data_IF_193268315841
#
_entry.id   IF_193268315841
#
_cell.length_a   1.000
_cell.length_b   1.000
_cell.length_c   1.000
_cell.angle_alpha   90.00
_cell.angle_beta   90.00
_cell.angle_gamma   90.00
#
_symmetry.space_group_name_H-M   'P 1'
#
loop_
_entity.id
_entity.type
_entity.pdbx_description
1 polymer ?
#
# COMPACT_ATOMS: atom_id res chain seq x y z
N UNK A 1 10.59 14.44 34.98
CA UNK A 1 10.18 13.87 33.85
C UNK A 1 9.47 14.90 32.92
N UNK A 2 9.17 14.12 31.61
CA UNK A 2 8.49 15.16 30.43
C UNK A 2 7.35 14.53 29.89
N UNK A 3 6.33 14.62 29.72
CA UNK A 3 5.63 14.32 28.47
C UNK A 3 5.23 14.94 27.22
N UNK A 4 4.94 14.39 26.01
CA UNK A 4 5.09 15.11 24.87
C UNK A 4 4.97 14.38 23.57
N UNK A 5 4.44 14.65 22.64
CA UNK A 5 3.81 14.33 20.82
C UNK A 5 4.97 15.13 19.97
N UNK A 6 5.66 14.03 19.90
CA UNK A 6 6.56 14.96 18.73
C UNK A 6 7.74 13.51 18.49
N UNK A 7 8.35 14.10 17.24
CA UNK A 7 9.53 13.45 16.94
C UNK A 7 10.79 13.40 17.67
N UNK A 8 11.78 12.63 18.06
CA UNK A 8 13.18 13.00 17.77
C UNK A 8 14.39 11.91 17.27
N UNK A 9 15.68 13.06 17.05
CA UNK A 9 16.49 12.05 16.35
C UNK A 9 16.48 10.64 16.83
N UNK A 10 16.49 10.10 16.36
CA UNK A 10 17.03 7.74 16.15
C UNK A 10 15.94 7.50 16.98
N UNK A 11 14.57 8.04 17.10
CA UNK A 11 13.28 7.82 16.61
C UNK A 11 13.10 6.26 15.39
N UNK A 12 12.43 5.90 15.33
CA UNK A 12 12.45 4.77 14.42
C UNK A 12 10.92 5.32 13.76
N UNK A 13 10.74 5.45 12.31
CA UNK A 13 9.80 6.07 11.88
C UNK A 13 8.91 4.47 11.22
N UNK A 14 7.77 4.74 10.81
CA UNK A 14 6.97 3.64 10.26
C UNK A 14 6.06 4.17 9.31
N UNK A 15 5.37 3.12 8.26
CA UNK A 15 4.52 3.13 7.25
C UNK A 15 4.68 4.96 6.82
N UNK A 16 3.45 5.81 6.75
CA UNK A 16 3.23 6.73 6.25
C UNK A 16 4.52 8.01 7.37
N UNK A 17 4.96 7.22 8.71
CA UNK A 17 5.53 8.65 9.25
C UNK A 17 7.05 8.81 8.32
N UNK A 18 7.41 7.46 7.88
CA UNK A 18 8.70 7.86 7.05
C UNK A 18 8.44 8.21 5.92
N UNK A 19 7.41 8.48 5.14
CA UNK A 19 7.46 9.26 4.28
C UNK A 19 7.24 10.84 4.10
N UNK A 20 6.21 11.71 5.08
CA UNK A 20 6.32 12.89 5.78
C UNK A 20 8.09 13.45 6.23
N UNK A 21 8.38 12.18 7.05
CA UNK A 21 10.09 12.51 7.71
C UNK A 21 10.57 12.55 6.02
N UNK A 22 10.79 12.28 5.33
CA UNK A 22 11.84 12.38 4.03
C UNK A 22 10.99 13.19 2.97
N UNK A 23 9.56 13.75 3.43
CA UNK A 23 9.10 14.82 2.59
C UNK A 23 9.89 16.41 3.35
N UNK A 24 10.02 15.54 4.63
CA UNK A 24 10.29 17.30 5.27
C UNK A 24 9.23 17.93 5.81
N UNK A 25 8.10 17.24 6.01
CA UNK A 25 6.82 17.64 6.54
C UNK A 25 6.69 17.19 7.76
N UNK A 26 8.14 16.48 8.80
CA UNK A 26 8.06 15.72 10.40
C UNK A 26 8.94 16.71 10.71
N UNK A 27 9.09 17.37 11.58
CA UNK A 27 9.57 18.14 13.06
C UNK A 27 10.22 17.12 13.63
N UNK A 28 11.19 16.86 13.42
CA UNK A 28 12.43 15.66 14.22
C UNK A 28 13.35 17.05 15.39
N UNK A 29 13.52 16.61 16.50
CA UNK A 29 14.26 17.62 17.48
C UNK A 29 15.12 16.75 17.78
N UNK A 30 16.46 17.41 18.41
CA UNK A 30 17.85 16.90 18.35
C UNK A 30 17.45 16.40 20.03
N UNK A 31 17.85 15.14 20.32
CA UNK A 31 17.51 14.40 21.61
C UNK A 31 18.51 15.32 22.71
N UNK A 32 19.70 16.21 22.21
CA UNK A 32 20.29 17.19 23.25
C UNK A 32 19.42 18.04 23.67
N UNK A 33 18.15 18.45 23.15
CA UNK A 33 17.01 19.43 23.77
C UNK A 33 16.76 19.11 25.09
N UNK A 34 17.16 17.93 25.18
CA UNK A 34 16.12 17.14 26.38
C UNK A 34 16.22 16.30 27.28
N UNK A 35 17.66 16.28 27.40
CA UNK A 35 19.21 15.87 28.82
C UNK A 35 18.73 16.19 30.03
N UNK A 36 18.23 17.37 30.36
CA UNK A 36 17.93 18.03 31.64
C UNK A 36 16.80 16.89 32.35
N UNK A 37 15.97 16.33 31.63
CA UNK A 37 14.58 15.03 32.21
C UNK A 37 14.79 13.73 32.31
N UNK A 38 14.93 13.72 33.54
CA UNK A 38 14.85 12.48 33.99
C UNK A 38 14.54 11.22 33.38
N UNK A 39 13.55 11.04 32.24
CA UNK A 39 13.08 10.48 31.32
C UNK A 39 11.79 11.39 30.35
N UNK A 40 11.78 10.74 29.30
CA UNK A 40 11.25 11.27 28.18
C UNK A 40 9.48 10.09 27.64
N UNK A 41 8.44 10.27 28.25
CA UNK A 41 7.57 9.43 27.65
C UNK A 41 7.19 9.92 26.64
N UNK A 42 6.99 9.77 25.13
CA UNK A 42 6.69 10.31 23.61
C UNK A 42 5.63 9.43 23.18
N UNK A 43 4.25 10.08 22.59
CA UNK A 43 3.45 10.06 21.60
C UNK A 43 4.36 10.26 20.06
N UNK A 44 3.71 10.50 19.29
CA UNK A 44 3.67 10.35 17.58
C UNK A 44 3.96 9.18 17.06
N UNK A 45 5.12 8.78 17.40
CA UNK A 45 5.57 7.26 16.44
C UNK A 45 4.57 6.23 16.74
N UNK A 46 4.11 5.17 15.74
CA UNK A 46 3.45 4.23 15.64
C UNK A 46 3.81 2.79 16.25
N UNK A 47 5.57 3.31 16.36
CA UNK A 47 6.21 1.81 17.00
C UNK A 47 6.58 1.83 18.56
N UNK A 48 6.03 0.50 19.33
CA UNK A 48 6.70 0.54 20.79
C UNK A 48 7.93 0.88 20.82
N UNK A 49 8.57 1.78 21.19
CA UNK A 49 10.15 1.71 21.29
C UNK A 49 10.70 2.45 22.27
N UNK A 50 11.62 2.17 22.61
CA UNK A 50 13.13 2.75 23.35
C UNK A 50 14.32 3.03 22.81
N UNK A 51 14.33 4.45 22.58
CA UNK A 51 15.06 5.48 22.06
C UNK A 51 16.60 5.23 22.65
N UNK A 52 16.09 5.70 23.55
CA UNK A 52 17.83 5.47 24.97
C UNK A 52 17.10 4.90 26.17
N UNK A 53 18.37 5.19 27.23
CA UNK A 53 17.94 4.68 28.15
C UNK A 53 16.49 4.96 28.85
N UNK A 54 16.43 6.41 28.91
CA UNK A 54 15.49 7.51 29.44
C UNK A 54 14.47 8.17 28.02
N UNK A 55 14.51 7.39 26.66
CA UNK A 55 13.41 8.21 26.63
C UNK A 55 12.51 6.70 25.64
N UNK A 56 11.23 6.93 25.75
CA UNK A 56 10.26 5.73 25.47
C UNK A 56 9.07 6.42 24.27
N UNK A 57 8.77 5.74 23.63
CA UNK A 57 7.72 6.25 22.83
C UNK A 57 6.01 4.60 22.80
N UNK A 58 4.99 5.77 22.84
CA UNK A 58 4.05 4.57 23.35
C UNK A 58 3.57 3.70 22.35
N UNK A 59 4.01 4.07 21.25
CA UNK A 59 3.16 3.33 19.97
C UNK A 59 2.18 3.59 19.79
N UNK A 60 1.49 3.17 18.88
CA UNK A 60 0.19 2.49 18.80
C UNK A 60 0.07 1.03 19.31
N UNK A 61 -1.83 0.80 19.97
CA UNK A 61 -2.13 -0.40 20.00
C UNK A 61 -2.37 -1.37 19.10
N UNK A 62 -2.49 -1.14 17.91
CA UNK A 62 -2.92 -1.30 16.94
C UNK A 62 -2.02 -1.26 15.23
N UNK A 63 -1.93 -1.84 14.36
CA UNK A 63 -1.10 -1.97 13.22
C UNK A 63 -2.18 -0.90 12.46
N UNK A 64 -1.72 0.42 12.11
CA UNK A 64 -2.73 1.62 10.91
C UNK A 64 -2.16 1.32 9.86
N UNK A 65 -1.01 0.35 9.44
CA UNK A 65 -0.25 0.70 8.17
C UNK A 65 -0.04 -0.91 7.76
N UNK A 66 0.27 -1.72 6.53
CA UNK A 66 0.57 -2.82 5.99
C UNK A 66 2.49 -2.72 6.70
N UNK A 67 3.18 -2.31 6.66
CA UNK A 67 4.21 -1.49 7.16
C UNK A 67 4.73 -1.93 8.79
N UNK A 68 3.53 -1.60 9.27
CA UNK A 68 3.51 -1.96 10.76
C UNK A 68 2.77 -3.32 11.31
N UNK A 69 2.60 -3.81 10.54
CA UNK A 69 2.04 -5.52 10.54
C UNK A 69 3.09 -5.98 11.59
N UNK A 70 4.30 -6.02 11.00
CA UNK A 70 5.61 -6.94 11.98
C UNK A 70 5.95 -6.30 13.13
N UNK A 71 5.63 -5.23 13.72
CA UNK A 71 5.40 -4.42 14.58
C UNK A 71 5.08 -5.20 16.28
N UNK A 72 5.69 -5.45 17.09
CA UNK A 72 4.55 -5.65 18.37
C UNK A 72 4.08 -4.41 19.02
N UNK A 73 2.55 -4.37 18.82
CA UNK A 73 1.90 -3.95 19.60
C UNK A 73 1.73 -3.61 21.08
N UNK A 74 1.76 -2.98 21.59
CA UNK A 74 1.95 -3.10 23.32
C UNK A 74 1.50 -1.90 23.68
N UNK A 75 1.95 -1.35 25.32
CA UNK A 75 1.81 -0.13 26.00
C UNK A 75 3.58 -0.72 26.67
N UNK A 76 3.66 0.21 27.41
CA UNK A 76 4.82 0.58 28.85
C UNK A 76 4.02 0.33 29.85
N UNK A 77 4.91 -0.65 30.80
CA UNK A 77 4.54 -0.35 32.30
C UNK A 77 5.86 0.00 32.86
N UNK A 78 5.31 1.16 33.87
CA UNK A 78 6.73 2.00 34.23
C UNK A 78 6.26 1.66 36.32
N UNK A 79 7.23 1.58 36.53
CA UNK A 79 6.89 1.56 38.03
C UNK A 79 7.68 2.69 38.24
N UNK A 80 7.29 4.10 39.05
CA UNK A 80 7.82 5.42 39.37
C UNK A 80 7.74 5.51 40.96
N UNK A 81 9.32 5.31 42.15
CA UNK A 81 9.72 5.57 43.12
C UNK A 81 10.40 7.13 43.36
N UNK A 82 10.15 8.04 44.03
CA UNK A 82 10.50 8.98 44.35
C UNK A 82 11.12 9.61 43.14
N UNK A 83 10.86 9.86 42.16
CA UNK A 83 10.74 10.50 41.06
C UNK A 83 11.54 9.54 40.31
N UNK A 84 12.28 8.55 40.55
CA UNK A 84 13.11 7.70 39.95
C UNK A 84 12.37 6.32 39.25
N UNK A 85 12.48 6.45 37.71
CA UNK A 85 12.44 5.25 37.06
C UNK A 85 12.89 4.14 37.46
N UNK A 86 11.91 3.11 38.11
CA UNK A 86 12.77 1.75 39.12
C UNK A 86 12.40 0.39 38.21
N UNK A 87 11.48 1.03 37.43
CA UNK A 87 10.73 -0.17 36.49
C UNK A 87 10.40 0.08 34.95
N UNK A 88 10.63 -0.74 34.10
CA UNK A 88 9.87 -0.49 32.86
C UNK A 88 9.78 -2.01 32.01
N UNK A 89 8.59 -1.91 31.34
CA UNK A 89 8.78 -3.43 31.04
C UNK A 89 7.76 -3.25 29.84
N UNK A 90 7.55 -3.77 28.74
CA UNK A 90 6.78 -3.56 27.40
C UNK A 90 5.56 -5.08 27.49
N UNK A 91 4.07 -4.44 27.78
CA UNK A 91 3.58 -5.66 27.58
C UNK A 91 2.76 -5.48 26.37
N UNK A 92 2.94 -6.76 25.69
CA UNK A 92 2.83 -6.69 24.23
C UNK A 92 1.33 -6.93 24.28
N UNK A 93 0.97 -6.48 23.56
CA UNK A 93 -1.25 -6.98 23.12
C UNK A 93 -0.85 -7.70 21.39
N UNK A 94 -1.64 -8.63 21.38
CA UNK A 94 -2.27 -9.06 20.12
C UNK A 94 -3.25 -8.80 19.88
N UNK A 95 -3.70 -8.11 18.66
CA UNK A 95 -4.68 -7.60 17.89
C UNK A 95 -5.94 -8.50 17.83
N UNK A 96 -7.25 -8.42 17.35
CA UNK A 96 -8.01 -9.50 17.01
C UNK A 96 -7.74 -9.74 15.71
N UNK A 97 -6.93 -9.16 14.93
CA UNK A 97 -6.99 -9.40 13.48
C UNK A 97 -5.40 -9.38 13.12
N UNK A 98 -5.35 -9.93 11.96
CA UNK A 98 -4.19 -9.87 11.50
C UNK A 98 -3.82 -9.27 10.44
N UNK A 99 -3.13 -8.45 10.33
CA UNK A 99 -2.63 -7.97 9.00
C UNK A 99 -1.02 -8.60 8.33
N UNK A 100 -0.77 -8.58 6.39
CA UNK A 100 0.07 -9.40 5.72
C UNK A 100 0.46 -8.64 5.00
N UNK A 101 1.50 -8.67 4.62
CA UNK A 101 1.91 -8.55 3.16
C UNK A 101 2.08 -9.60 2.31
N UNK A 102 1.48 -10.44 1.47
CA UNK A 102 1.85 -11.58 0.26
C UNK A 102 2.31 -10.89 -0.89
N UNK A 103 3.59 -11.70 -0.96
CA UNK A 103 4.21 -11.36 -2.27
C UNK A 103 4.14 -12.49 -3.15
N UNK A 104 3.92 -12.70 -4.56
CA UNK A 104 3.86 -13.37 -5.58
C UNK A 104 3.67 -13.24 -6.45
N UNK A 105 3.80 -14.33 -7.38
CA UNK A 105 2.96 -14.40 -8.80
C UNK A 105 1.85 -14.77 -8.90
N UNK A 106 0.69 -13.90 -9.55
CA UNK A 106 -0.86 -14.31 -9.41
C UNK A 106 -1.15 -15.65 -9.19
N UNK A 107 -0.62 -16.35 -10.51
CA UNK A 107 -0.34 -18.22 -10.59
C UNK A 107 -0.82 -18.81 -9.65
N UNK A 108 0.55 -18.41 -8.07
CA UNK A 108 0.77 -19.08 -7.26
C UNK A 108 0.00 -18.80 -5.69
N UNK A 109 -0.51 -17.17 -6.13
CA UNK A 109 -1.36 -16.99 -5.02
C UNK A 109 -3.01 -16.99 -5.33
N UNK A 110 -3.07 -17.59 -6.60
CA UNK A 110 -4.54 -17.63 -6.45
C UNK A 110 -4.71 -19.34 -6.60
N UNK A 111 -3.78 -20.17 -5.81
CA UNK A 111 -4.09 -21.32 -5.38
C UNK A 111 -3.45 -21.13 -4.15
N UNK A 112 -3.37 -20.39 -3.35
CA UNK A 112 -3.41 -20.56 -1.91
C UNK A 112 -4.27 -20.73 -1.05
N UNK A 113 -4.35 -20.97 0.20
CA UNK A 113 -5.32 -21.74 1.19
C UNK A 113 -5.89 -20.34 1.60
N UNK A 114 -7.03 -20.83 1.60
CA UNK A 114 -7.58 -19.34 2.28
C UNK A 114 -7.40 -18.67 3.31
N UNK A 115 -6.71 -17.28 3.31
CA UNK A 115 -6.52 -16.43 4.45
C UNK A 115 -7.54 -15.38 4.66
N UNK A 116 -8.06 -15.38 5.60
CA UNK A 116 -9.11 -14.14 6.41
C UNK A 116 -8.18 -12.97 7.03
N UNK A 117 -7.22 -12.95 6.87
CA UNK A 117 -6.14 -11.35 7.55
C UNK A 117 -6.06 -10.42 6.58
N UNK A 118 -6.50 -9.64 7.54
CA UNK A 118 -6.28 -8.19 6.27
C UNK A 118 -5.05 -7.96 5.42
N UNK A 119 -5.19 -8.16 3.94
CA UNK A 119 -4.02 -8.79 3.33
C UNK A 119 -3.69 -7.67 2.14
N UNK A 120 -2.94 -7.00 2.45
CA UNK A 120 -1.70 -6.44 0.63
C UNK A 120 -1.14 -6.96 0.14
N UNK A 121 -1.56 -7.51 -1.40
CA UNK A 121 -0.63 -8.44 -1.89
C UNK A 121 -0.21 -7.69 -3.19
N UNK A 122 1.22 -7.97 -3.27
CA UNK A 122 2.26 -7.82 -3.99
C UNK A 122 2.66 -8.54 -5.11
N UNK A 123 2.09 -8.27 -6.35
CA UNK A 123 2.19 -9.14 -7.87
C UNK A 123 3.38 -8.71 -8.32
N UNK A 124 4.06 -10.02 -8.47
CA UNK A 124 5.62 -9.88 -8.53
C UNK A 124 5.74 -9.99 -10.83
N UNK A 125 4.18 -10.61 -11.30
CA UNK A 125 4.13 -10.46 -12.64
C UNK A 125 4.04 -9.22 -13.25
N UNK A 126 4.62 -9.17 -14.52
CA UNK A 126 5.45 -8.10 -15.12
C UNK A 126 4.36 -7.34 -16.09
N UNK A 127 3.50 -7.94 -16.51
CA UNK A 127 2.23 -8.01 -17.47
C UNK A 127 1.10 -7.89 -16.58
N UNK A 128 0.14 -6.54 -16.51
CA UNK A 128 -0.80 -6.78 -16.29
C UNK A 128 -2.03 -7.98 -16.04
N UNK A 129 -2.74 -8.80 -14.92
CA UNK A 129 -3.74 -9.70 -14.83
C UNK A 129 -4.82 -8.73 -14.87
N UNK A 130 -5.32 -9.98 -15.95
CA UNK A 130 -7.34 -9.29 -16.38
C UNK A 130 -7.88 -9.79 -14.74
N UNK A 131 -8.56 -8.43 -13.99
CA UNK A 131 -9.11 -8.53 -12.48
C UNK A 131 -9.00 -9.38 -11.51
N UNK A 132 -7.70 -9.16 -11.59
CA UNK A 132 -6.47 -9.26 -9.97
C UNK A 132 -6.69 -9.66 -8.41
N UNK A 133 -7.63 -8.50 -8.73
CA UNK A 133 -8.22 -8.11 -6.95
C UNK A 133 -9.57 -9.19 -6.73
N UNK A 134 -10.55 -9.04 -7.93
CA UNK A 134 -11.63 -9.44 -7.59
C UNK A 134 -11.16 -11.03 -7.36
N UNK A 135 -10.34 -11.60 -8.39
CA UNK A 135 -9.83 -12.89 -8.21
C UNK A 135 -9.10 -13.46 -6.99
N UNK A 136 -8.56 -12.70 -6.66
CA UNK A 136 -7.56 -12.88 -5.53
C UNK A 136 -8.56 -12.74 -4.06
N UNK A 137 -9.36 -11.98 -4.23
CA UNK A 137 -11.01 -12.21 -2.91
C UNK A 137 -11.18 -13.71 -2.74
N UNK A 138 -11.70 -14.05 -3.78
CA UNK A 138 -11.86 -15.62 -3.85
C UNK A 138 -11.30 -16.50 -2.67
N UNK A 139 -9.25 -16.21 -2.41
CA UNK A 139 -8.50 -16.82 -1.60
C UNK A 139 -7.68 -15.95 -0.85
N UNK A 140 -8.18 -15.02 -0.43
CA UNK A 140 -7.91 -13.56 0.35
C UNK A 140 -9.13 -12.29 0.73
N UNK A 141 -10.27 -13.08 1.27
CA UNK A 141 -11.25 -12.21 0.74
C UNK A 141 -11.48 -10.89 2.27
N UNK A 142 -10.38 -10.83 3.03
CA UNK A 142 -9.84 -9.42 3.43
C UNK A 142 -9.07 -8.37 3.00
N UNK A 143 -8.81 -8.79 1.29
CA UNK A 143 -8.02 -8.54 0.31
C UNK A 143 -8.27 -7.13 0.34
N UNK A 144 -7.38 -5.63 1.06
CA UNK A 144 -7.25 -4.46 0.98
C UNK A 144 -6.64 -3.65 -0.19
N UNK A 145 -5.60 -4.28 -0.53
CA UNK A 145 -4.65 -3.25 -1.27
C UNK A 145 -3.70 -4.71 -2.02
N UNK A 146 -3.69 -3.96 -3.63
CA UNK A 146 -2.93 -4.66 -4.62
C UNK A 146 -1.98 -3.98 -5.25
N UNK A 147 -0.49 -4.15 -5.40
CA UNK A 147 0.52 -3.60 -6.32
C UNK A 147 1.07 -4.44 -7.21
N UNK A 148 1.48 -3.75 -8.39
CA UNK A 148 2.66 -4.51 -8.66
C UNK A 148 4.03 -4.01 -8.52
N UNK A 149 5.20 -5.02 -8.22
CA UNK A 149 6.60 -4.85 -7.59
C UNK A 149 7.20 -3.81 -8.51
N UNK A 150 7.16 -3.91 -9.86
CA UNK A 150 7.53 -3.31 -11.54
C UNK A 150 7.10 -1.75 -11.06
N UNK A 151 5.47 -1.61 -10.73
CA UNK A 151 4.63 -0.38 -11.28
C UNK A 151 4.19 -0.10 -9.86
N UNK A 152 4.32 1.41 -9.17
CA UNK A 152 3.84 2.12 -7.75
C UNK A 152 2.03 1.94 -8.73
N UNK A 153 1.26 1.41 -8.82
CA UNK A 153 0.48 1.59 -8.72
C UNK A 153 -0.47 1.59 -8.12
N UNK A 154 -1.22 1.53 -7.05
CA UNK A 154 -1.83 1.00 -6.36
C UNK A 154 -3.14 0.68 -6.57
N UNK A 155 -3.66 -0.56 -6.51
CA UNK A 155 -5.18 -1.10 -6.75
C UNK A 155 -5.88 -0.88 -5.50
N UNK A 156 -6.53 0.03 -5.11
CA UNK A 156 -8.08 -0.35 -4.10
C UNK A 156 -8.89 -0.32 -4.68
N UNK A 157 -9.95 -1.18 -4.17
CA UNK A 157 -11.53 -1.00 -4.47
C UNK A 157 -12.01 0.26 -4.93
N UNK A 158 -11.23 1.30 -4.98
CA UNK A 158 -11.77 2.70 -5.03
C UNK A 158 -11.79 3.03 -6.78
N UNK A 159 -10.29 2.14 -6.88
CA UNK A 159 -9.99 2.24 -8.17
C UNK A 159 -9.28 1.71 -9.44
N UNK A 160 -10.64 1.05 -9.60
CA UNK A 160 -10.43 0.21 -11.14
C UNK A 160 -10.87 0.74 -11.82
N UNK A 161 -11.28 1.15 -11.59
CA UNK A 161 -11.97 2.62 -12.70
C UNK A 161 -10.89 3.60 -13.30
N UNK A 162 -9.61 3.96 -12.65
CA UNK A 162 -8.97 4.82 -12.55
C UNK A 162 -7.80 4.46 -13.42
N UNK A 163 -7.53 3.34 -13.13
CA UNK A 163 -6.27 2.53 -13.23
C UNK A 163 -6.17 2.31 -15.06
N UNK A 164 -7.40 1.28 -15.34
CA UNK A 164 -7.78 1.46 -16.80
C UNK A 164 -7.23 2.67 -17.71
N UNK A 165 -7.74 3.98 -17.36
CA UNK A 165 -7.17 5.02 -17.87
C UNK A 165 -5.57 5.41 -17.43
N UNK A 166 -4.82 5.45 -16.58
CA UNK A 166 -3.32 5.72 -16.34
C UNK A 166 -2.66 5.09 -17.23
N UNK A 167 -3.10 3.20 -17.08
CA UNK A 167 -2.23 2.32 -17.49
C UNK A 167 -2.29 2.20 -19.01
N UNK A 168 -3.53 3.02 -19.68
CA UNK A 168 -3.90 2.66 -21.48
C UNK A 168 -2.78 4.61 -21.61
N UNK A 169 -2.87 5.37 -20.66
CA UNK A 169 -2.01 6.43 -21.02
C UNK A 169 -0.49 6.32 -21.11
N UNK A 170 -0.16 5.67 -20.05
CA UNK A 170 1.32 5.36 -20.05
C UNK A 170 2.03 4.41 -20.60
N UNK A 171 1.45 3.62 -21.87
CA UNK A 171 1.67 2.80 -22.83
C UNK A 171 1.24 3.65 -24.15
N UNK A 172 0.77 4.80 -24.50
CA UNK A 172 0.92 5.49 -25.16
C UNK A 172 2.27 5.65 -26.51
N UNK A 173 3.27 4.60 -26.28
CA UNK A 173 4.26 4.55 -27.46
C UNK A 173 3.74 3.84 -28.50
N UNK A 174 3.51 4.02 -29.48
CA UNK A 174 3.31 3.36 -30.76
C UNK A 174 2.92 2.38 -30.88
N UNK A 175 1.69 1.90 -30.32
CA UNK A 175 0.44 0.99 -30.93
C UNK A 175 -0.86 1.69 -31.27
N UNK A 176 -0.72 1.09 -32.85
CA UNK A 176 -2.23 1.89 -33.37
C UNK A 176 -3.23 0.79 -33.04
N UNK A 177 -4.30 1.61 -32.66
CA UNK A 177 -5.46 0.77 -32.15
C UNK A 177 -5.79 -0.89 -32.68
N UNK A 178 -5.40 -1.17 -33.72
CA UNK A 178 -5.70 -2.08 -34.17
C UNK A 178 -4.57 -3.33 -33.79
N UNK A 179 -3.49 -3.05 -33.46
CA UNK A 179 -2.39 -3.66 -33.18
C UNK A 179 -2.77 -3.75 -31.88
N UNK A 180 -3.04 -3.14 -30.76
CA UNK A 180 -3.51 -3.32 -29.36
C UNK A 180 -4.62 -4.19 -29.14
N UNK A 181 -5.52 -4.39 -30.25
CA UNK A 181 -6.99 -5.17 -30.51
C UNK A 181 -6.24 -6.60 -30.63
N UNK A 182 -5.09 -6.94 -31.34
CA UNK A 182 -4.98 -7.77 -31.57
C UNK A 182 -3.89 -8.55 -30.49
N UNK A 183 -3.11 -8.04 -29.83
CA UNK A 183 -2.42 -8.34 -28.62
C UNK A 183 -4.09 -8.85 -27.69
N UNK A 184 -4.56 -7.81 -27.26
CA UNK A 184 -5.76 -8.22 -26.27
C UNK A 184 -6.57 -9.34 -26.60
N UNK A 185 -7.14 -9.47 -27.88
CA UNK A 185 -7.27 -10.52 -28.04
C UNK A 185 -6.72 -12.42 -28.58
N UNK A 186 -5.46 -11.76 -28.80
CA UNK A 186 -4.35 -13.09 -28.49
C UNK A 186 -3.87 -13.46 -27.26
N UNK A 187 -4.04 -12.28 -25.97
CA UNK A 187 -4.59 -12.03 -24.73
C UNK A 187 -5.56 -13.51 -24.24
N UNK A 188 -6.55 -13.13 -24.54
CA UNK A 188 -8.16 -13.64 -24.07
C UNK A 188 -8.27 -14.83 -24.82
N UNK A 189 -7.95 -15.28 -25.91
CA UNK A 189 -8.68 -16.40 -26.65
C UNK A 189 -7.19 -17.34 -26.93
N UNK A 190 -5.90 -16.76 -26.55
CA UNK A 190 -4.69 -17.97 -26.82
C UNK A 190 -4.58 -17.97 -27.82
N UNK A 191 -5.16 -17.13 -29.28
CA UNK A 191 -4.94 -17.91 -30.12
C UNK A 191 -4.63 -16.38 -31.12
N UNK A 192 -4.93 -16.16 -32.81
CA UNK A 192 -5.02 -15.13 -33.80
C UNK A 192 -6.00 -15.16 -33.72
N UNK A 193 -6.67 -13.60 -34.03
CA UNK A 193 -7.80 -13.34 -34.71
C UNK A 193 -7.86 -13.59 -35.96
N UNK A 194 -9.55 -14.37 -36.32
CA UNK A 194 -9.83 -14.50 -37.32
C UNK A 194 -9.84 -12.99 -38.19
N UNK A 195 -9.63 -12.91 -39.52
CA UNK A 195 -9.68 -12.63 -40.87
C UNK A 195 -11.12 -11.64 -39.90
N UNK A 196 -12.29 -12.44 -40.44
CA UNK A 196 -13.64 -12.09 -40.22
C UNK A 196 -13.86 -10.56 -39.08
N UNK A 197 -13.08 -11.57 -38.18
CA UNK A 197 -13.68 -10.24 -36.63
C UNK A 197 -12.33 -9.47 -36.57
N UNK A 198 -11.74 -9.18 -36.74
CA UNK A 198 -10.72 -8.38 -37.29
C UNK A 198 -11.18 -7.06 -37.99
N UNK A 199 -11.68 -7.75 -39.38
CA UNK A 199 -12.27 -6.54 -40.43
C UNK A 199 -13.78 -5.83 -39.58
N UNK A 200 -14.28 -6.76 -39.00
CA UNK A 200 -16.19 -6.17 -38.13
C UNK A 200 -14.97 -5.56 -37.46
N UNK A 201 -14.22 -5.51 -36.68
CA UNK A 201 -13.62 -4.48 -35.73
C UNK A 201 -12.93 -3.07 -36.21
N UNK A 202 -12.41 -3.35 -37.43
CA UNK A 202 -11.66 -2.31 -38.53
C UNK A 202 -13.13 -1.37 -38.49
N UNK A 203 -14.12 -1.88 -38.92
CA UNK A 203 -15.53 -1.29 -39.48
C UNK A 203 -16.06 -0.58 -38.39
N UNK A 204 -16.53 -1.10 -37.14
CA UNK A 204 -16.81 -0.14 -36.27
C UNK A 204 -15.88 1.15 -35.09
N UNK A 205 -14.44 0.28 -35.39
CA UNK A 205 -13.60 1.41 -34.85
C UNK A 205 -13.64 2.58 -35.99
N UNK A 206 -13.76 2.45 -37.19
CA UNK A 206 -14.06 3.34 -38.21
C UNK A 206 -15.50 4.83 -38.15
N UNK A 207 -16.60 3.54 -37.83
CA UNK A 207 -17.61 4.52 -37.48
C UNK A 207 -17.86 4.97 -36.33
N UNK A 208 -16.82 5.04 -35.04
CA UNK A 208 -16.71 5.76 -33.91
C UNK A 208 -15.77 6.42 -34.17
N UNK A 209 -15.00 6.59 -35.00
CA UNK A 209 -14.12 7.59 -35.14
C UNK A 209 -14.46 9.06 -36.09
N UNK A 210 -15.66 8.25 -36.80
CA UNK A 210 -16.35 9.16 -37.46
C UNK A 210 -17.45 10.09 -36.83
N UNK A 211 -18.03 9.49 -35.75
CA UNK A 211 -19.12 9.40 -35.20
C UNK A 211 -18.45 10.70 -33.66
N UNK A 212 -17.19 10.51 -33.31
CA UNK A 212 -16.25 11.51 -32.43
C UNK A 212 -16.24 12.93 -33.26
N UNK A 213 -16.44 12.82 -34.36
CA UNK A 213 -15.99 14.21 -35.17
C UNK A 213 -16.98 15.03 -35.33
N UNK A 214 -18.70 14.77 -35.17
CA UNK A 214 -19.62 15.68 -35.31
C UNK A 214 -20.21 16.55 -34.26
N UNK A 215 -19.23 15.80 -32.95
CA UNK A 215 -19.80 16.19 -31.63
C UNK A 215 -18.77 17.41 -31.07
N UNK A 216 -18.98 18.64 -31.81
CA UNK A 216 -18.67 19.71 -31.83
C UNK A 216 -19.88 20.92 -31.94
N UNK A 217 -19.70 21.73 -30.79
CA UNK A 217 -20.20 22.83 -30.19
C UNK A 217 -21.94 22.45 -29.55
N UNK A 218 -21.75 22.49 -28.58
CA UNK A 218 -23.27 23.11 -27.80
C UNK A 218 -22.66 24.55 -27.75
N UNK A 219 -23.52 25.40 -27.61
CA UNK A 219 -23.29 26.96 -27.30
C UNK A 219 -23.39 27.19 -25.45
#
# INVERSE_FOLDING_TARGET
>A
MALGHFAIERGIFTGEEISLKFMGLEEVFPLELFKNFDFLLLGHLHRLQKVSSKVFYSGSILPYSFEESVHKKGVWFFEIKNSVLVKEEPIYLSPSFEMKIVKGYFKDLINSPKDEAYIKVILKDKEPVLHPFERLKTVFPNLLLLEYEDKKTEISSFSEDFIMEEFLESKKIELNEEELFKKFYKYIEEKEIEDKLFEAFKKYLKEFKENQGEVKSWP
#
